data_IF_799553421458
#
_entry.id   IF_799553421458
#
_cell.length_a   1.000
_cell.length_b   1.000
_cell.length_c   1.000
_cell.angle_alpha   90.00
_cell.angle_beta   90.00
_cell.angle_gamma   90.00
#
_symmetry.space_group_name_H-M   'P 1'
#
loop_
_entity.id
_entity.type
_entity.pdbx_description
1 polymer ?
#
# COMPACT_ATOMS: atom_id res chain seq x y z
N UNK A 1 -34.46 -2.77 -3.20
CA UNK A 1 -34.08 -1.54 -3.23
C UNK A 1 -32.77 -1.33 -4.44
N UNK A 2 -33.34 -0.48 -5.17
CA UNK A 2 -32.49 -0.86 -6.35
C UNK A 2 -31.01 -0.10 -6.28
N UNK A 3 -29.93 -0.64 -6.01
CA UNK A 3 -28.39 -0.12 -5.73
C UNK A 3 -28.12 0.78 -6.91
N UNK A 4 -27.50 2.05 -6.83
CA UNK A 4 -27.06 2.93 -8.26
C UNK A 4 -25.88 1.94 -8.79
N UNK A 5 -26.09 2.17 -9.99
CA UNK A 5 -24.83 1.41 -10.84
C UNK A 5 -23.67 2.42 -10.03
N UNK A 6 -22.28 2.06 -10.21
CA UNK A 6 -21.17 2.71 -9.56
C UNK A 6 -20.98 4.05 -10.79
N UNK A 7 -20.46 5.08 -10.21
CA UNK A 7 -20.26 6.17 -11.07
C UNK A 7 -18.97 5.91 -11.70
N UNK A 8 -18.89 6.21 -13.34
CA UNK A 8 -17.42 5.61 -13.67
C UNK A 8 -16.22 6.60 -13.25
N UNK A 9 -16.60 7.65 -12.10
CA UNK A 9 -15.26 8.20 -11.04
C UNK A 9 -15.74 7.88 -9.77
N UNK A 10 -16.39 6.43 -9.00
CA UNK A 10 -16.45 6.16 -7.75
C UNK A 10 -15.38 4.90 -7.63
N UNK A 11 -14.24 5.43 -7.43
CA UNK A 11 -13.11 5.10 -6.66
C UNK A 11 -12.46 5.39 -5.89
N UNK A 12 -12.26 5.20 -4.51
CA UNK A 12 -11.88 5.78 -3.49
C UNK A 12 -10.46 6.70 -3.11
N UNK A 13 -10.58 7.69 -2.71
CA UNK A 13 -9.75 8.48 -3.11
C UNK A 13 -8.86 8.70 -1.93
N UNK A 14 -7.53 9.26 -1.58
CA UNK A 14 -6.58 9.74 -0.48
C UNK A 14 -7.47 10.51 0.10
N UNK A 15 -7.84 10.54 1.78
CA UNK A 15 -6.92 9.32 2.66
C UNK A 15 -7.26 7.45 2.49
N UNK A 16 -8.57 7.55 1.71
CA UNK A 16 -9.10 6.20 1.67
C UNK A 16 -8.32 5.24 0.90
N UNK A 17 -7.90 3.79 1.53
CA UNK A 17 -6.98 2.93 0.57
C UNK A 17 -8.22 2.63 -0.80
N UNK A 18 -7.45 2.63 -1.73
CA UNK A 18 -7.65 1.69 -3.01
C UNK A 18 -7.64 0.10 -3.10
N UNK A 19 -8.52 -0.81 -2.84
CA UNK A 19 -7.81 -2.51 -3.19
C UNK A 19 -7.64 -2.50 -4.57
N UNK A 20 -6.37 -3.63 -4.59
CA UNK A 20 -5.53 -3.12 -5.71
C UNK A 20 -5.75 -4.00 -6.67
N UNK A 21 -6.69 -5.20 -6.91
CA UNK A 21 -8.19 -5.27 -8.19
C UNK A 21 -8.73 -3.84 -8.87
N UNK A 22 -8.92 -3.45 -8.25
CA UNK A 22 -9.16 -2.04 -9.01
C UNK A 22 -8.54 -0.56 -9.55
N UNK A 23 -7.23 -0.99 -9.30
CA UNK A 23 -5.91 -0.17 -9.83
C UNK A 23 -6.73 -0.08 -11.28
N UNK A 24 -6.80 -1.31 -12.31
CA UNK A 24 -7.02 -0.30 -13.57
C UNK A 24 -8.05 0.49 -13.74
N UNK A 25 -9.42 0.28 -12.85
CA UNK A 25 -10.44 1.26 -13.19
C UNK A 25 -9.97 2.56 -12.88
N UNK A 26 -8.78 3.40 -12.67
CA UNK A 26 -8.45 4.54 -12.37
C UNK A 26 -7.23 4.65 -13.42
N UNK A 27 -7.67 6.31 -13.48
CA UNK A 27 -6.63 6.66 -14.72
C UNK A 27 -5.46 7.18 -14.39
N UNK A 28 -4.57 7.01 -14.98
CA UNK A 28 -3.17 7.48 -15.56
C UNK A 28 -2.95 8.40 -14.80
N UNK A 29 -1.85 8.87 -13.67
CA UNK A 29 -1.60 10.28 -13.15
C UNK A 29 -2.71 10.95 -12.10
N UNK A 30 -3.31 9.98 -12.16
CA UNK A 30 -4.29 10.14 -10.24
C UNK A 30 -3.60 9.66 -8.97
N UNK A 31 -4.37 10.45 -8.28
CA UNK A 31 -3.36 10.57 -7.09
C UNK A 31 -4.29 9.21 -6.09
N UNK A 32 -3.72 8.34 -5.90
CA UNK A 32 -4.28 6.75 -4.90
C UNK A 32 -3.80 6.47 -3.79
N UNK A 33 -4.59 6.37 -3.02
CA UNK A 33 -3.86 5.56 -1.54
C UNK A 33 -3.79 4.06 -1.55
N UNK A 34 -2.75 2.97 -1.06
CA UNK A 34 -2.82 2.00 -1.48
C UNK A 34 -2.28 1.35 0.22
N UNK A 35 -2.70 0.42 0.70
CA UNK A 35 -2.25 0.01 1.92
C UNK A 35 -2.15 -1.88 1.85
N UNK A 36 -0.78 -2.26 2.56
CA UNK A 36 -1.12 -3.68 1.80
C UNK A 36 0.58 -4.05 3.17
N UNK A 37 0.62 -5.56 3.25
CA UNK A 37 1.84 -6.21 3.92
C UNK A 37 2.69 -5.67 2.76
N UNK A 38 3.70 -5.69 3.90
CA UNK A 38 5.07 -5.41 2.85
C UNK A 38 6.05 -6.73 2.51
N UNK A 39 5.86 -7.26 1.22
CA UNK A 39 6.36 -8.78 0.82
C UNK A 39 8.19 -7.90 0.52
N UNK A 40 8.26 -7.51 -0.77
CA UNK A 40 9.46 -7.32 -1.05
C UNK A 40 10.05 -5.81 -1.18
N UNK A 41 11.42 -5.26 -1.16
CA UNK A 41 12.42 -4.41 -1.05
C UNK A 41 13.29 -4.61 -1.96
N UNK A 42 13.25 -4.28 -3.13
CA UNK A 42 14.37 -3.82 -4.03
C UNK A 42 15.12 -2.41 -4.02
N UNK A 43 16.54 -2.79 -4.07
CA UNK A 43 16.88 -1.49 -4.11
C UNK A 43 18.10 -1.74 -5.70
N UNK A 44 17.70 -1.68 -6.72
CA UNK A 44 18.64 -2.09 -7.94
C UNK A 44 20.01 -1.29 -7.75
N UNK A 45 21.33 -1.62 -7.78
CA UNK A 45 22.60 -0.79 -7.46
C UNK A 45 22.73 0.27 -8.67
N UNK A 46 21.87 -0.34 -10.29
CA UNK A 46 22.10 0.82 -10.88
C UNK A 46 21.13 1.67 -11.12
N UNK A 47 20.08 1.64 -10.25
CA UNK A 47 19.41 2.50 -10.44
C UNK A 47 18.68 4.11 -9.50
N UNK A 48 19.90 4.97 -9.86
CA UNK A 48 20.23 6.11 -8.83
C UNK A 48 19.26 6.58 -7.82
N UNK A 49 19.54 4.90 -6.63
CA UNK A 49 18.62 5.38 -5.35
C UNK A 49 17.56 5.03 -5.33
N UNK A 50 16.49 4.83 -6.80
CA UNK A 50 15.43 4.14 -6.71
C UNK A 50 15.09 3.01 -5.64
N UNK A 51 14.22 2.57 -4.83
CA UNK A 51 13.73 1.47 -4.08
C UNK A 51 12.31 1.11 -4.86
N UNK A 52 12.02 0.11 -4.44
CA UNK A 52 10.82 -0.94 -5.41
C UNK A 52 10.40 -1.55 -3.91
N UNK A 53 9.05 -1.35 -3.85
CA UNK A 53 8.07 -2.07 -2.76
C UNK A 53 7.05 -2.66 -3.13
N UNK A 54 6.75 -4.02 -2.92
CA UNK A 54 5.91 -4.65 -3.26
C UNK A 54 4.89 -4.77 -1.83
N UNK A 55 3.64 -4.21 -1.93
CA UNK A 55 2.53 -4.47 -1.77
C UNK A 55 1.45 -5.41 -1.78
N UNK A 56 1.12 -6.36 -0.82
CA UNK A 56 0.05 -7.09 -0.93
C UNK A 56 -1.13 -7.08 0.12
N UNK A 57 -2.27 -7.22 -0.72
CA UNK A 57 -3.55 -6.89 0.38
C UNK A 57 -4.25 -8.53 -0.32
N UNK A 58 -5.60 -8.79 -0.23
CA UNK A 58 -6.38 -9.65 0.02
C UNK A 58 -6.25 -9.80 -1.29
N UNK A 59 -6.56 -8.99 -2.43
CA UNK A 59 -6.99 -8.86 -4.17
C UNK A 59 -5.79 -8.84 -4.99
N UNK A 60 -4.33 -8.72 -4.53
CA UNK A 60 -3.72 -8.70 -5.07
C UNK A 60 -1.81 -8.07 -5.00
N UNK A 61 -1.18 -7.66 -5.54
CA UNK A 61 -0.19 -6.74 -5.08
C UNK A 61 0.01 -5.73 -5.89
N UNK A 62 0.43 -4.92 -5.38
CA UNK A 62 0.68 -3.41 -5.69
C UNK A 62 2.49 -2.93 -5.48
N UNK A 63 2.62 -2.61 -6.42
CA UNK A 63 3.96 -2.03 -6.95
C UNK A 63 4.55 -0.48 -6.60
N UNK A 64 5.22 -0.31 -5.39
CA UNK A 64 5.46 1.17 -5.78
C UNK A 64 6.98 1.30 -5.86
N UNK A 65 7.03 2.52 -6.27
CA UNK A 65 8.13 3.00 -6.50
C UNK A 65 8.56 4.41 -5.58
N UNK A 66 9.57 4.18 -4.89
CA UNK A 66 10.09 5.20 -3.97
C UNK A 66 11.66 5.96 -4.19
N UNK A 67 11.36 7.31 -4.73
CA UNK A 67 12.45 8.35 -5.04
C UNK A 67 13.35 8.21 -3.81
N UNK A 68 14.66 8.35 -3.75
CA UNK A 68 15.80 8.54 -3.07
C UNK A 68 15.19 9.75 -2.17
N UNK A 69 14.43 10.86 -2.59
CA UNK A 69 14.41 12.22 -1.74
C UNK A 69 13.50 11.82 -0.62
N UNK A 70 12.23 10.83 -1.01
CA UNK A 70 11.26 10.74 -0.36
C UNK A 70 11.41 9.48 0.48
N UNK A 71 12.21 8.31 0.43
CA UNK A 71 13.16 7.56 1.20
C UNK A 71 14.13 8.38 1.88
N UNK A 72 14.46 9.24 1.85
CA UNK A 72 15.13 9.60 3.22
C UNK A 72 14.45 10.93 4.13
N UNK A 73 13.14 11.02 3.56
CA UNK A 73 12.21 11.51 4.68
C UNK A 73 11.18 10.67 5.06
N UNK A 74 10.93 9.38 4.37
CA UNK A 74 10.45 8.65 5.23
C UNK A 74 10.91 6.81 5.69
N UNK A 75 12.42 7.27 5.54
CA UNK A 75 13.47 6.33 6.13
C UNK A 75 13.30 5.05 6.61
N UNK A 76 12.72 5.72 7.98
CA UNK A 76 12.09 4.12 9.33
C UNK A 76 11.03 3.61 8.40
N UNK A 77 9.75 4.10 7.59
CA UNK A 77 9.03 3.05 7.01
C UNK A 77 9.30 2.40 6.12
N UNK A 78 10.05 2.87 5.19
CA UNK A 78 10.24 2.13 4.50
C UNK A 78 11.23 0.62 4.50
N UNK A 79 12.35 1.08 5.48
CA UNK A 79 12.94 0.28 5.81
C UNK A 79 12.44 -0.79 6.86
N UNK A 80 11.85 -0.54 7.71
CA UNK A 80 11.23 -1.19 8.79
C UNK A 80 9.60 -1.49 9.09
N UNK A 81 8.72 -0.95 7.63
CA UNK A 81 7.50 -1.24 8.14
C UNK A 81 7.37 -2.28 7.49
N UNK A 82 6.08 -3.28 8.49
CA UNK A 82 5.76 -4.68 8.27
C UNK A 82 4.44 -4.10 7.45
N UNK A 83 3.68 -3.32 7.32
CA UNK A 83 2.86 -2.65 7.18
C UNK A 83 2.68 -1.48 6.48
N UNK A 84 2.74 -1.45 5.24
CA UNK A 84 2.42 0.26 5.20
C UNK A 84 1.30 0.92 4.13
N UNK A 85 0.57 1.97 4.38
CA UNK A 85 -0.02 2.85 3.56
C UNK A 85 0.71 4.18 2.75
N UNK A 86 0.78 3.53 1.27
CA UNK A 86 1.45 4.02 0.14
C UNK A 86 0.23 5.58 -0.37
N UNK A 87 0.61 6.70 -0.52
CA UNK A 87 -0.27 7.63 -1.10
C UNK A 87 0.59 7.87 -2.22
N UNK A 88 0.13 8.27 -3.01
CA UNK A 88 0.73 8.38 -4.69
C UNK A 88 0.35 8.70 -5.99
N UNK A 89 1.49 8.67 -7.11
CA UNK A 89 0.52 9.01 -8.21
C UNK A 89 0.46 7.43 -8.85
N UNK A 90 -1.18 6.73 -9.66
CA UNK A 90 -0.52 5.84 -10.60
C UNK A 90 -0.08 6.41 -11.78
N UNK A 91 0.65 5.15 -12.33
CA UNK A 91 2.10 5.16 -13.74
C UNK A 91 1.45 3.43 -14.34
N UNK A 92 1.19 3.55 -15.32
CA UNK A 92 1.54 2.44 -16.03
C UNK A 92 2.68 2.44 -17.00
N UNK A 93 3.51 1.21 -16.65
CA UNK A 93 4.71 1.60 -18.07
C UNK A 93 4.88 -0.23 -18.20
N UNK A 94 4.74 -0.58 -19.61
CA UNK A 94 4.95 -1.45 -20.74
C UNK A 94 4.34 -2.98 -19.62
N UNK A 95 2.94 -2.26 -19.67
CA UNK A 95 1.63 -3.55 -19.18
C UNK A 95 1.70 -3.34 -17.39
N UNK A 96 2.78 -2.95 -16.60
CA UNK A 96 2.47 -3.17 -15.11
C UNK A 96 1.43 -1.31 -14.79
N UNK A 97 1.30 -1.92 -13.61
CA UNK A 97 0.76 -0.70 -12.59
C UNK A 97 2.12 -0.45 -11.89
N UNK A 98 2.02 0.74 -11.72
CA UNK A 98 2.90 1.06 -10.16
C UNK A 98 2.03 2.68 -9.62
N UNK A 99 2.56 2.64 -8.54
CA UNK A 99 2.03 3.16 -7.50
C UNK A 99 3.46 4.57 -7.28
N UNK A 100 3.68 5.73 -7.81
CA UNK A 100 5.01 6.65 -7.19
C UNK A 100 4.46 7.28 -6.07
N UNK A 101 5.23 6.80 -5.04
CA UNK A 101 4.81 7.42 -3.85
C UNK A 101 4.99 8.51 -3.68
N UNK A 102 4.60 9.51 -2.76
CA UNK A 102 4.34 10.91 -2.39
C UNK A 102 4.14 11.10 -1.25
N UNK A 103 3.79 9.90 -0.13
CA UNK A 103 3.57 9.72 1.17
C UNK A 103 3.69 8.41 1.89
N UNK A 104 4.42 8.18 2.30
CA UNK A 104 4.32 6.54 2.81
C UNK A 104 4.23 6.85 4.66
N UNK A 105 3.18 5.81 5.29
CA UNK A 105 2.74 5.64 6.60
C UNK A 105 2.81 3.64 7.00
N UNK A 106 3.87 4.17 7.88
CA UNK A 106 3.90 2.85 8.86
C UNK A 106 2.61 2.45 9.24
N UNK A 107 1.88 1.65 8.63
CA UNK A 107 0.67 1.52 9.25
C UNK A 107 1.22 -0.33 10.22
N UNK A 108 2.03 -0.93 10.61
CA UNK A 108 2.21 -1.65 10.88
C UNK A 108 1.50 -1.92 12.82
N UNK A 109 1.08 -1.26 13.16
CA UNK A 109 0.80 -0.99 14.70
C UNK A 109 -0.40 -1.96 14.74
N UNK A 110 -1.31 -1.61 13.66
CA UNK A 110 -2.87 -2.19 12.90
C UNK A 110 -2.60 -4.12 13.20
N UNK A 111 -1.24 -4.27 12.81
CA UNK A 111 -0.63 -5.96 12.78
C UNK A 111 -0.65 -6.01 14.17
N UNK A 112 0.21 -5.33 15.35
CA UNK A 112 0.23 -5.18 16.53
C UNK A 112 -0.69 -5.18 17.26
N UNK A 113 -1.83 -4.54 16.77
CA UNK A 113 -3.27 -4.76 18.00
C UNK A 113 -4.15 -5.98 17.23
N UNK A 114 -3.76 -6.98 16.15
CA UNK A 114 -4.59 -8.45 16.00
C UNK A 114 -4.13 -9.14 17.04
N UNK A 115 -2.68 -9.31 17.31
CA UNK A 115 -1.59 -9.97 17.70
C UNK A 115 -2.45 -9.77 19.92
N UNK A 116 -2.63 -8.47 19.99
CA UNK A 116 -3.62 -8.27 21.66
C UNK A 116 -5.23 -8.96 21.35
N UNK A 117 -5.65 -8.51 20.68
CA UNK A 117 -7.02 -9.22 20.30
C UNK A 117 -6.55 -10.47 20.69
N UNK A 118 -5.74 -11.43 20.25
CA UNK A 118 -5.42 -12.87 20.25
C UNK A 118 -5.38 -13.60 21.71
N UNK A 119 -4.26 -12.32 21.99
CA UNK A 119 -3.99 -12.71 23.64
C UNK A 119 -5.13 -12.73 24.21
N UNK A 120 -6.12 -11.71 24.36
CA UNK A 120 -7.31 -11.94 25.15
C UNK A 120 -8.47 -13.09 25.24
N UNK A 121 -8.19 -13.56 23.81
CA UNK A 121 -9.13 -14.67 23.48
C UNK A 121 -8.28 -16.24 24.29
N UNK A 122 -7.07 -16.38 24.54
CA UNK A 122 -6.16 -17.41 24.83
C UNK A 122 -6.14 -17.31 26.41
N UNK A 123 -6.61 -16.28 26.94
CA UNK A 123 -6.55 -16.28 28.68
C UNK A 123 -7.78 -16.98 29.06
N UNK A 124 -9.11 -17.03 27.77
CA UNK A 124 -10.36 -17.95 28.17
C UNK A 124 -10.08 -19.05 27.86
N UNK A 125 -8.78 -19.50 27.18
CA UNK A 125 -8.91 -21.30 27.34
C UNK A 125 -7.60 -21.61 28.03
N UNK A 126 -7.64 -21.25 29.20
CA UNK A 126 -6.40 -21.90 29.91
C UNK A 126 -7.33 -22.74 30.83
N UNK A 127 -7.26 -24.28 30.79
CA UNK A 127 -8.07 -24.84 32.30
C UNK A 127 -7.21 -24.70 33.69
#
# INVERSE_FOLDING_TARGET
MMHPLPHPDAWPRPPACLPHDRLDEVPVGARVSVAGLVLVRQRPGTAKGVIFITLEDETGISNVVVWRNLYERFRRAVIAGRCLKVTGRLQREAGVTHIVAEEIEDISWMLDDLLRHHEGCRAADQP
#
